data_IF_116770492920
#
_entry.id   IF_116770492920
#
_cell.length_a   1.000
_cell.length_b   1.000
_cell.length_c   1.000
_cell.angle_alpha   90.00
_cell.angle_beta   90.00
_cell.angle_gamma   90.00
#
_symmetry.space_group_name_H-M   'P 1'
#
loop_
_entity.id
_entity.type
_entity.pdbx_description
1 polymer ?
#
# COMPACT_ATOMS: atom_id res chain seq x y z
N UNK A 1 19.59 5.37 -1.30
CA UNK A 1 19.39 3.72 -0.86
C UNK A 1 18.65 3.22 -1.64
N UNK A 2 18.56 2.14 -2.54
CA UNK A 2 17.50 1.12 -2.63
C UNK A 2 16.30 0.33 -1.44
N UNK A 3 15.55 0.25 -1.44
CA UNK A 3 14.95 -0.35 -0.51
C UNK A 3 14.56 -1.82 -0.49
N UNK A 4 15.23 -2.30 -1.54
CA UNK A 4 15.68 -3.94 -1.76
C UNK A 4 16.63 -3.66 -3.00
N UNK A 5 17.59 -5.22 -3.21
CA UNK A 5 18.44 -5.07 -3.86
C UNK A 5 17.58 -5.81 -5.76
N UNK A 6 17.95 -5.20 -6.83
CA UNK A 6 17.42 -4.95 -7.77
C UNK A 6 17.18 -6.68 -8.16
N UNK A 7 16.17 -7.00 -9.20
CA UNK A 7 16.15 -8.65 -9.28
C UNK A 7 15.71 -8.31 -10.91
N UNK A 8 15.68 -9.13 -11.46
CA UNK A 8 14.85 -9.32 -13.14
C UNK A 8 14.23 -10.50 -13.42
N UNK A 9 13.20 -10.47 -14.06
CA UNK A 9 12.00 -11.47 -14.54
C UNK A 9 11.98 -11.38 -16.14
N UNK A 10 11.83 -13.09 -16.49
CA UNK A 10 11.97 -12.77 -18.07
C UNK A 10 10.37 -12.47 -18.23
N UNK A 11 9.82 -11.47 -19.32
CA UNK A 11 8.55 -11.92 -20.19
C UNK A 11 8.94 -11.23 -21.56
N UNK A 12 8.01 -12.20 -22.55
CA UNK A 12 8.09 -12.44 -23.55
C UNK A 12 9.81 -11.45 -24.57
N UNK A 13 10.72 -12.72 -23.54
CA UNK A 13 12.29 -12.99 -24.27
C UNK A 13 12.84 -11.54 -23.72
N UNK A 14 12.08 -10.41 -23.45
CA UNK A 14 13.10 -9.09 -22.90
C UNK A 14 12.92 -9.46 -20.89
N UNK A 15 14.37 -8.99 -20.33
CA UNK A 15 14.20 -8.62 -19.53
C UNK A 15 13.92 -7.65 -18.43
N UNK A 16 13.08 -7.50 -17.69
CA UNK A 16 13.00 -6.43 -16.83
C UNK A 16 13.12 -6.48 -15.27
N UNK A 17 13.61 -5.26 -14.78
CA UNK A 17 14.17 -5.75 -13.66
C UNK A 17 13.22 -4.83 -12.73
N UNK A 18 13.33 -5.49 -11.65
CA UNK A 18 11.90 -5.51 -10.66
C UNK A 18 12.71 -5.18 -9.21
N UNK A 19 11.96 -4.69 -7.96
CA UNK A 19 12.36 -5.04 -6.62
C UNK A 19 11.37 -5.72 -6.13
N UNK A 20 11.97 -6.81 -5.05
CA UNK A 20 10.93 -7.65 -4.41
C UNK A 20 11.29 -6.51 -3.35
N UNK A 21 9.60 -6.50 -2.87
CA UNK A 21 9.70 -5.99 -1.23
C UNK A 21 8.93 -7.61 -0.71
N UNK A 22 10.16 -7.76 -0.11
CA UNK A 22 9.78 -8.61 1.32
C UNK A 22 9.70 -7.98 2.08
N UNK A 23 8.20 -8.56 2.92
CA UNK A 23 7.81 -7.98 4.39
C UNK A 23 8.09 -8.95 4.92
N UNK A 24 8.81 -9.90 4.79
CA UNK A 24 8.83 -11.04 6.08
C UNK A 24 8.77 -10.61 7.37
N UNK A 25 9.27 -9.48 7.61
CA UNK A 25 8.97 -8.98 9.56
C UNK A 25 7.87 -7.97 9.43
N UNK A 26 6.40 -8.58 9.43
CA UNK A 26 5.55 -8.45 9.74
C UNK A 26 4.88 -8.65 11.25
N UNK A 27 4.92 -7.01 12.18
CA UNK A 27 4.68 -7.19 13.13
C UNK A 27 3.97 -5.72 13.80
N UNK A 28 3.12 -6.00 15.08
CA UNK A 28 2.19 -4.36 14.81
C UNK A 28 3.31 -3.52 15.26
N UNK A 29 4.42 -3.24 15.21
CA UNK A 29 5.87 -2.30 14.75
C UNK A 29 6.10 -1.64 13.68
N UNK A 30 5.70 -2.72 12.68
CA UNK A 30 5.90 -2.68 11.14
C UNK A 30 5.02 -3.07 10.64
N UNK A 31 3.76 -2.62 10.62
CA UNK A 31 2.44 -2.39 9.41
C UNK A 31 2.82 -2.04 8.02
N UNK A 32 2.50 -2.87 7.30
CA UNK A 32 2.51 -2.42 5.79
C UNK A 32 1.88 -1.74 5.40
N UNK A 33 0.76 -0.97 5.84
CA UNK A 33 -0.23 -0.03 5.33
C UNK A 33 0.13 1.44 6.61
N UNK A 34 0.33 2.45 6.57
CA UNK A 34 0.27 2.75 7.61
C UNK A 34 -0.86 4.14 7.72
N UNK A 35 -1.33 4.47 5.94
CA UNK A 35 -2.27 5.41 6.33
C UNK A 35 -2.80 5.39 4.49
N UNK A 36 -4.28 5.62 4.67
CA UNK A 36 -5.39 5.44 3.34
C UNK A 36 -5.32 7.38 3.42
N UNK A 37 -5.17 7.72 1.82
CA UNK A 37 -5.93 9.23 2.12
C UNK A 37 -6.87 8.68 0.94
N UNK A 38 -7.83 9.39 1.04
CA UNK A 38 -9.40 9.45 0.75
C UNK A 38 -9.40 10.82 -0.25
N UNK A 39 -8.99 10.57 -1.36
CA UNK A 39 -9.36 11.54 -2.68
C UNK A 39 -10.81 12.43 -2.51
N UNK A 40 -11.05 14.11 -2.39
CA UNK A 40 -11.88 14.96 -2.30
C UNK A 40 -13.28 14.57 -2.51
N UNK A 41 -13.27 13.58 -3.56
CA UNK A 41 -14.07 13.20 -4.22
C UNK A 41 -15.02 11.73 -3.50
N UNK A 42 -14.14 11.09 -2.83
CA UNK A 42 -14.31 9.81 -2.30
C UNK A 42 -15.65 10.00 -1.45
N UNK A 43 -16.43 9.28 -1.17
CA UNK A 43 -17.77 9.15 -0.55
C UNK A 43 -17.56 8.30 0.25
N UNK A 44 -17.07 7.12 0.24
CA UNK A 44 -16.55 5.87 1.18
C UNK A 44 -16.72 5.92 2.59
N UNK A 45 -17.37 5.81 3.34
CA UNK A 45 -17.63 5.40 4.87
C UNK A 45 -16.55 4.94 5.33
N UNK A 46 -15.61 5.82 6.78
CA UNK A 46 -13.88 5.10 6.76
C UNK A 46 -14.61 3.88 7.70
N UNK A 47 -15.83 3.48 8.10
CA UNK A 47 -16.03 2.26 8.87
C UNK A 47 -15.66 1.44 8.11
N UNK A 48 -16.50 1.94 6.55
CA UNK A 48 -16.28 0.52 5.31
C UNK A 48 -14.86 0.61 4.96
N UNK A 49 -13.96 1.30 4.78
CA UNK A 49 -12.56 0.99 4.43
C UNK A 49 -12.04 0.36 5.65
N UNK A 50 -12.49 0.84 6.77
CA UNK A 50 -11.73 -0.08 7.58
C UNK A 50 -11.95 -1.74 7.66
N UNK A 51 -13.72 -2.09 7.95
CA UNK A 51 -13.69 -3.44 7.58
C UNK A 51 -13.29 -4.31 6.61
N UNK A 52 -12.81 -3.23 5.46
CA UNK A 52 -12.42 -3.89 4.20
C UNK A 52 -11.14 -4.31 4.43
N UNK A 53 -10.16 -3.23 4.77
CA UNK A 53 -8.67 -4.08 5.50
C UNK A 53 -8.83 -4.65 6.29
N UNK A 54 -9.72 -4.42 7.41
CA UNK A 54 -9.44 -5.63 8.71
C UNK A 54 -9.68 -7.12 8.01
N UNK A 55 -10.52 -7.28 7.25
CA UNK A 55 -10.90 -8.33 6.28
C UNK A 55 -9.62 -8.77 5.43
N UNK A 56 -8.66 -7.74 5.30
CA UNK A 56 -7.68 -8.35 4.70
C UNK A 56 -6.41 -8.58 5.37
N UNK A 57 -7.03 -8.28 6.75
CA UNK A 57 -5.50 -8.57 7.59
C UNK A 57 -5.05 -7.55 7.49
N UNK A 58 -5.38 -6.19 7.39
CA UNK A 58 -4.90 -4.71 8.15
C UNK A 58 -5.54 -4.43 8.78
N UNK A 59 -4.57 -3.68 9.82
CA UNK A 59 -5.22 -3.50 11.12
C UNK A 59 -4.16 -1.67 11.30
N UNK A 60 -5.21 -1.35 11.93
CA UNK A 60 -4.53 0.20 12.79
C UNK A 60 -4.09 1.31 11.54
N UNK A 61 -4.78 1.00 10.39
CA UNK A 61 -4.31 2.04 9.25
C UNK A 61 -5.49 3.56 9.36
N UNK A 62 -4.21 4.90 9.55
CA UNK A 62 -4.75 5.90 9.67
C UNK A 62 -5.83 6.04 8.24
N UNK A 63 -6.61 6.49 8.54
CA UNK A 63 -7.38 7.39 7.44
C UNK A 63 -7.65 8.74 7.08
N UNK A 64 -7.22 9.46 6.33
CA UNK A 64 -7.27 10.82 6.39
C UNK A 64 -8.07 11.10 4.97
N UNK A 65 -8.70 12.67 4.61
CA UNK A 65 -9.28 13.10 3.38
C UNK A 65 -8.17 14.01 3.08
N UNK A 66 -7.93 14.10 1.88
CA UNK A 66 -6.88 14.89 0.64
C UNK A 66 -7.83 16.26 0.35
N UNK A 67 -7.97 17.31 0.72
CA UNK A 67 -8.03 18.54 -0.12
C UNK A 67 -7.41 18.64 -1.03
N UNK A 68 -6.56 18.14 -1.73
CA UNK A 68 -6.28 18.48 -3.28
C UNK A 68 -7.07 17.90 -4.04
N UNK A 69 -7.34 18.62 -5.22
CA UNK A 69 -7.85 18.76 -6.21
C UNK A 69 -6.74 17.98 -6.90
N UNK A 70 -6.25 16.74 -7.56
CA UNK A 70 -5.66 16.69 -8.70
C UNK A 70 -5.34 17.40 -9.73
N UNK A 71 -4.24 18.37 -10.17
CA UNK A 71 -4.20 19.48 -10.82
C UNK A 71 -4.00 18.56 -12.43
#
# INVERSE_FOLDING_TARGET
NNISPMMFRAVCGNLIPYFELKFDNFNEENEPILEIIKGPKNKFIDQEIRIFLANNGFYNVKIKSSKSSYR
#
